data_IF_995955345191
#
_entry.id   IF_995955345191
#
_cell.length_a   1.000
_cell.length_b   1.000
_cell.length_c   1.000
_cell.angle_alpha   90.00
_cell.angle_beta   90.00
_cell.angle_gamma   90.00
#
_symmetry.space_group_name_H-M   'P 1'
#
loop_
_entity.id
_entity.type
_entity.pdbx_description
1 polymer ?
#
# COMPACT_ATOMS: atom_id res chain seq x y z
N UNK A 1 13.13 -7.11 -11.79
CA UNK A 1 12.32 -6.65 -10.29
C UNK A 1 12.16 -5.48 -9.68
N UNK A 2 10.95 -5.09 -9.69
CA UNK A 2 10.91 -4.08 -8.65
C UNK A 2 10.78 -4.12 -7.12
N UNK A 3 10.44 -5.12 -6.55
CA UNK A 3 10.77 -5.76 -5.43
C UNK A 3 11.70 -7.20 -5.64
N UNK A 4 12.93 -7.30 -4.93
CA UNK A 4 13.33 -8.79 -4.90
C UNK A 4 14.31 -8.96 -3.19
N UNK A 5 13.57 -9.72 -2.17
CA UNK A 5 13.45 -9.52 -0.55
C UNK A 5 14.06 -11.64 -0.89
N UNK A 6 14.93 -11.74 -0.33
CA UNK A 6 15.27 -13.10 0.33
C UNK A 6 15.92 -12.82 1.67
N UNK A 7 15.48 -14.02 2.24
CA UNK A 7 15.38 -14.49 3.16
C UNK A 7 14.70 -13.32 4.26
N UNK A 8 13.63 -12.72 4.28
CA UNK A 8 13.37 -11.67 5.12
C UNK A 8 13.00 -12.24 6.44
N UNK A 9 13.55 -11.94 7.35
CA UNK A 9 13.22 -11.54 8.96
C UNK A 9 12.83 -10.77 9.65
N UNK A 10 11.42 -10.73 10.45
CA UNK A 10 11.40 -9.57 11.29
C UNK A 10 10.73 -9.75 12.97
N UNK A 11 11.86 -9.52 13.92
CA UNK A 11 11.07 -9.83 15.17
C UNK A 11 10.89 -8.35 15.76
N UNK A 12 9.95 -8.64 17.24
CA UNK A 12 9.77 -7.68 17.90
C UNK A 12 9.76 -8.05 19.22
N UNK A 13 10.36 -7.54 20.13
CA UNK A 13 10.69 -7.36 21.89
C UNK A 13 9.27 -7.32 22.45
N UNK A 14 8.94 -8.13 22.93
CA UNK A 14 7.70 -8.40 23.78
C UNK A 14 8.48 -8.72 25.05
N UNK A 15 8.90 -8.12 26.31
CA UNK A 15 9.80 -7.88 27.52
C UNK A 15 10.76 -8.79 27.35
N UNK A 16 10.93 -9.91 27.91
CA UNK A 16 11.41 -11.17 27.93
C UNK A 16 11.93 -12.07 26.77
N UNK A 17 10.52 -11.98 26.03
CA UNK A 17 10.82 -12.88 24.62
C UNK A 17 10.58 -12.41 23.45
N UNK A 18 10.96 -12.96 22.39
CA UNK A 18 11.00 -11.89 20.85
C UNK A 18 9.85 -12.66 20.17
N UNK A 19 9.27 -12.29 19.54
CA UNK A 19 8.23 -12.73 18.74
C UNK A 19 8.57 -12.28 17.28
N UNK A 20 8.81 -13.37 16.58
CA UNK A 20 9.45 -13.78 15.49
C UNK A 20 7.87 -13.71 14.76
N UNK A 21 7.81 -12.64 13.65
CA UNK A 21 6.47 -12.17 13.13
C UNK A 21 6.73 -12.60 11.21
N UNK A 22 7.92 -12.22 10.72
CA UNK A 22 8.54 -12.91 9.59
C UNK A 22 9.25 -13.90 9.74
N UNK A 23 9.13 -14.70 9.46
CA UNK A 23 10.42 -15.93 9.10
C UNK A 23 10.52 -16.25 7.59
N UNK A 24 11.62 -15.67 7.52
CA UNK A 24 12.82 -16.34 6.09
C UNK A 24 11.71 -15.90 4.50
N UNK A 25 11.16 -15.37 4.89
CA UNK A 25 10.52 -14.80 3.46
C UNK A 25 10.92 -14.53 2.28
N UNK A 26 10.77 -14.93 0.72
CA UNK A 26 11.16 -14.64 0.13
C UNK A 26 10.23 -14.40 -1.19
N UNK A 27 10.58 -12.73 -1.39
CA UNK A 27 9.23 -12.00 -2.43
C UNK A 27 10.02 -11.12 -3.62
N UNK A 28 9.52 -11.90 -4.77
CA UNK A 28 9.78 -11.16 -6.16
C UNK A 28 8.57 -10.35 -6.74
N UNK A 29 8.61 -9.19 -6.58
CA UNK A 29 7.20 -8.53 -7.56
C UNK A 29 7.85 -7.54 -8.62
N UNK A 30 7.39 -8.15 -10.23
CA UNK A 30 7.68 -7.61 -11.30
C UNK A 30 7.22 -5.88 -11.31
N UNK A 31 7.71 -4.98 -12.10
CA UNK A 31 7.23 -3.78 -12.52
C UNK A 31 5.53 -4.22 -13.23
N UNK A 32 4.87 -3.32 -13.33
CA UNK A 32 3.73 -3.24 -13.62
C UNK A 32 2.77 -4.14 -13.07
N UNK A 33 3.28 -4.97 -12.44
CA UNK A 33 2.47 -6.40 -11.76
C UNK A 33 1.43 -5.58 -10.71
N UNK A 34 0.27 -5.92 -10.30
CA UNK A 34 0.06 -6.10 -8.93
C UNK A 34 0.28 -7.59 -8.05
N UNK A 35 1.14 -7.66 -7.12
CA UNK A 35 1.28 -8.85 -5.86
C UNK A 35 0.43 -8.54 -5.17
N UNK A 36 -0.37 -10.04 -4.57
CA UNK A 36 -1.06 -9.54 -3.22
C UNK A 36 -0.58 -10.58 -2.36
N UNK A 37 -0.52 -10.58 -0.70
CA UNK A 37 -0.83 -11.12 0.08
C UNK A 37 -1.94 -11.57 0.51
N UNK A 38 -1.76 -12.69 0.64
CA UNK A 38 -2.86 -13.28 1.62
C UNK A 38 -2.99 -13.70 3.48
N UNK A 39 -3.93 -13.95 3.97
CA UNK A 39 -3.73 -14.69 4.55
C UNK A 39 -4.36 -13.77 5.92
N UNK A 40 -4.98 -14.68 7.10
CA UNK A 40 -5.41 -14.23 8.41
C UNK A 40 -5.00 -13.38 8.92
N UNK A 41 -5.76 -12.69 9.57
CA UNK A 41 -5.40 -11.01 10.26
C UNK A 41 -4.39 -11.55 11.43
N UNK A 42 -2.92 -10.26 11.65
CA UNK A 42 -1.76 -10.98 12.60
C UNK A 42 -0.63 -12.05 12.25
N UNK A 43 -0.71 -12.97 10.95
CA UNK A 43 0.19 -13.69 10.05
C UNK A 43 1.62 -12.40 9.74
N UNK A 44 1.47 -11.23 9.68
CA UNK A 44 2.60 -10.60 9.45
C UNK A 44 2.62 -9.75 7.82
N UNK A 45 1.57 -9.95 6.95
CA UNK A 45 1.05 -9.26 5.73
C UNK A 45 1.71 -7.57 6.19
N UNK A 46 0.77 -6.75 6.89
CA UNK A 46 1.19 -5.40 6.76
C UNK A 46 2.47 -4.98 7.63
N UNK A 47 3.19 -6.13 8.53
CA UNK A 47 4.66 -5.59 8.77
C UNK A 47 5.82 -5.86 7.26
N UNK A 48 5.37 -6.74 6.46
CA UNK A 48 6.26 -7.01 5.40
C UNK A 48 5.91 -4.94 4.61
N UNK A 49 4.73 -5.18 4.42
CA UNK A 49 4.35 -3.78 3.60
C UNK A 49 5.18 -2.45 4.32
N UNK A 50 5.29 -2.37 6.17
CA UNK A 50 5.87 -1.37 6.56
C UNK A 50 7.54 -1.47 6.48
N UNK A 51 7.68 -2.66 5.98
CA UNK A 51 8.95 -3.03 5.93
C UNK A 51 9.30 -2.09 4.52
N UNK A 52 8.80 -2.94 3.51
CA UNK A 52 9.12 -2.29 2.26
C UNK A 52 8.52 -0.64 1.71
N UNK A 53 7.87 -0.06 2.91
CA UNK A 53 8.14 1.11 3.31
C UNK A 53 8.93 1.98 3.79
N UNK A 54 9.81 1.28 4.31
CA UNK A 54 10.70 2.22 4.75
C UNK A 54 10.10 2.37 6.46
N UNK A 55 9.19 1.90 6.94
CA UNK A 55 8.50 2.20 8.41
C UNK A 55 8.65 1.71 9.28
N UNK A 56 9.72 0.27 9.27
CA UNK A 56 9.98 -0.77 10.22
C UNK A 56 11.31 -0.94 9.57
N UNK A 57 12.16 -0.85 10.18
CA UNK A 57 13.84 -0.89 9.45
C UNK A 57 14.67 -2.02 10.52
N UNK A 58 14.06 -2.14 11.35
CA UNK A 58 14.42 -3.22 12.09
C UNK A 58 13.94 -4.93 11.64
N UNK A 59 14.94 -5.39 10.57
CA UNK A 59 15.08 -6.77 10.13
C UNK A 59 16.17 -7.45 9.17
N UNK A 60 16.26 -8.41 9.00
CA UNK A 60 17.35 -9.20 8.63
C UNK A 60 16.83 -9.91 7.36
N UNK A 61 17.70 -10.09 6.56
CA UNK A 61 17.59 -10.58 4.86
C UNK A 61 18.20 -9.89 4.04
N UNK A 62 18.37 -9.96 3.04
CA UNK A 62 18.56 -8.84 1.65
C UNK A 62 17.55 -8.77 1.15
N UNK A 63 17.48 -7.31 0.42
CA UNK A 63 16.35 -6.33 -0.12
C UNK A 63 16.79 -5.71 -1.12
N UNK A 64 15.96 -5.62 -2.03
CA UNK A 64 16.41 -4.60 -2.93
C UNK A 64 15.27 -4.21 -3.93
N UNK A 65 15.26 -2.88 -3.44
CA UNK A 65 13.64 -1.82 -4.14
C UNK A 65 14.35 -1.01 -5.26
N UNK A 66 13.62 -1.23 -6.38
CA UNK A 66 13.57 -0.10 -7.40
C UNK A 66 15.60 -0.22 -7.91
N UNK A 67 15.63 -1.39 -8.11
CA UNK A 67 17.32 -1.44 -8.49
C UNK A 67 18.06 -1.08 -7.21
N UNK A 68 17.71 -0.89 -6.34
CA UNK A 68 18.80 0.17 -5.06
C UNK A 68 18.63 -1.52 -3.99
N UNK A 69 20.17 -1.65 -3.74
CA UNK A 69 20.03 -2.82 -2.33
C UNK A 69 19.58 -1.66 -0.72
N UNK A 70 19.04 -2.14 -0.02
CA UNK A 70 18.39 -1.63 1.18
C UNK A 70 18.80 -1.93 1.97
N UNK A 71 19.87 -1.30 3.19
CA UNK A 71 20.50 -1.83 4.38
C UNK A 71 19.34 -2.01 5.58
N UNK A 72 19.52 -3.24 6.19
CA UNK A 72 18.57 -2.75 7.72
C UNK A 72 18.82 -1.73 8.29
N UNK A 73 18.23 -1.16 9.11
CA UNK A 73 18.39 0.62 9.82
C UNK A 73 18.19 1.41 9.08
N UNK A 74 18.50 1.46 7.50
CA UNK A 74 18.01 2.67 6.52
C UNK A 74 16.86 3.06 6.43
N UNK A 75 17.12 4.33 6.56
CA UNK A 75 15.94 5.75 6.48
C UNK A 75 15.90 5.61 5.33
N UNK A 76 14.70 5.58 4.68
CA UNK A 76 14.41 6.21 3.03
C UNK A 76 14.82 7.51 3.06
N UNK A 77 14.76 8.04 1.62
CA UNK A 77 15.20 9.22 1.71
C UNK A 77 14.82 9.70 -0.12
N UNK A 78 15.05 10.58 -0.11
CA UNK A 78 14.85 11.20 -1.57
C UNK A 78 13.72 10.38 -2.28
N UNK A 79 14.80 9.54 -3.35
CA UNK A 79 13.77 9.33 -4.52
C UNK A 79 12.96 7.94 -4.01
N UNK A 80 14.24 7.37 -3.55
CA UNK A 80 13.12 5.77 -2.53
C UNK A 80 12.04 6.41 -1.94
N UNK A 81 12.01 7.15 -1.11
CA UNK A 81 11.04 7.86 -0.13
C UNK A 81 9.99 8.38 -1.06
N UNK A 82 9.85 9.08 -2.17
CA UNK A 82 9.15 9.38 -3.12
C UNK A 82 8.56 8.49 -3.98
N UNK A 83 9.18 7.53 -4.29
CA UNK A 83 8.82 6.48 -5.42
C UNK A 83 7.90 5.17 -4.53
N UNK A 84 8.23 4.84 -3.13
CA UNK A 84 7.38 3.81 -2.82
C UNK A 84 6.12 4.93 -1.44
N UNK A 85 5.09 4.33 -2.00
CA UNK A 85 4.09 5.20 -1.46
C UNK A 85 3.29 4.17 -1.09
N UNK A 86 2.07 4.36 0.58
CA UNK A 86 1.39 3.56 1.37
C UNK A 86 0.03 4.06 1.52
N UNK A 87 -0.82 3.24 1.08
CA UNK A 87 -1.99 3.41 1.46
C UNK A 87 -2.55 2.52 2.46
N UNK A 88 -2.45 3.15 4.06
CA UNK A 88 -3.56 2.49 4.95
C UNK A 88 -4.82 2.01 4.98
N UNK A 89 -5.02 0.97 6.00
CA UNK A 89 -6.34 0.22 6.10
C UNK A 89 -6.98 1.06 6.61
N UNK A 90 -6.75 2.25 7.62
CA UNK A 90 -7.70 3.33 8.17
C UNK A 90 -7.21 4.95 7.44
N UNK A 91 -7.95 5.25 6.60
CA UNK A 91 -7.76 6.27 6.16
C UNK A 91 -7.70 7.59 6.99
N UNK A 92 -8.67 7.32 7.74
CA UNK A 92 -9.18 8.76 9.02
C UNK A 92 -8.01 9.09 9.32
N UNK A 93 -7.22 7.51 10.05
CA UNK A 93 -5.93 7.70 11.18
C UNK A 93 -4.36 7.91 10.31
N UNK A 94 -4.65 8.18 8.81
CA UNK A 94 -3.70 8.39 7.91
C UNK A 94 -4.04 9.92 7.77
N UNK A 95 -4.70 10.75 8.34
CA UNK A 95 -4.63 11.79 7.65
C UNK A 95 -5.44 13.12 9.44
N UNK A 96 -4.36 14.10 9.27
CA UNK A 96 -4.41 14.76 10.36
C UNK A 96 -5.96 15.34 11.23
N UNK A 97 -6.79 14.92 11.96
CA UNK A 97 -7.94 15.22 12.16
C UNK A 97 -8.63 16.81 12.16
N UNK A 98 -7.69 17.50 12.39
CA UNK A 98 -7.95 19.00 12.72
C UNK A 98 -7.01 20.17 11.41
N UNK A 99 -6.79 18.99 10.16
CA UNK A 99 -5.92 19.66 9.30
C UNK A 99 -7.03 19.31 8.02
N UNK A 100 -7.07 20.64 7.36
CA UNK A 100 -7.68 20.86 6.00
C UNK A 100 -7.42 20.07 4.81
N UNK A 101 -8.03 19.16 4.07
CA UNK A 101 -7.44 18.53 3.14
C UNK A 101 -6.71 19.39 1.96
N UNK A 102 -6.66 20.27 1.89
CA UNK A 102 -5.73 21.29 1.27
C UNK A 102 -3.79 20.92 2.11
N UNK A 103 -3.89 21.28 2.94
CA UNK A 103 -2.73 20.53 3.98
C UNK A 103 -2.76 19.51 3.84
N UNK A 104 -3.23 18.64 3.70
CA UNK A 104 -2.61 16.88 3.77
C UNK A 104 -1.56 16.89 2.45
N UNK A 105 -2.29 17.49 1.56
CA UNK A 105 -2.07 17.80 0.06
C UNK A 105 -0.86 18.39 -0.08
N UNK A 106 -0.48 19.20 0.67
CA UNK A 106 0.76 20.11 0.18
C UNK A 106 1.68 20.39 1.41
N UNK A 107 1.45 19.11 2.38
CA UNK A 107 2.41 18.78 3.09
C UNK A 107 3.59 18.00 2.17
N UNK A 108 3.30 16.76 1.58
CA UNK A 108 4.50 15.93 0.73
C UNK A 108 4.62 16.63 -0.23
N UNK A 109 4.31 17.38 -0.67
CA UNK A 109 5.22 18.64 -1.95
C UNK A 109 6.02 18.89 -1.39
N UNK A 110 6.01 19.96 -0.22
CA UNK A 110 6.94 20.46 0.26
C UNK A 110 7.69 19.90 1.02
N UNK A 111 7.36 18.98 1.74
CA UNK A 111 8.57 17.97 2.10
C UNK A 111 9.55 17.82 1.01
N UNK A 112 9.42 17.31 -0.24
CA UNK A 112 10.15 16.70 -1.29
C UNK A 112 10.24 18.25 -2.35
N UNK A 113 9.79 19.13 -1.55
CA UNK A 113 10.35 20.73 -2.56
C UNK A 113 9.87 20.43 -4.17
N UNK A 114 8.66 19.69 -4.09
CA UNK A 114 8.06 19.80 -5.53
C UNK A 114 7.41 20.84 -5.87
N UNK A 115 7.02 21.77 -6.89
CA UNK A 115 6.09 23.23 -6.99
C UNK A 115 4.81 22.92 -7.02
N UNK A 116 4.24 23.03 -6.77
CA UNK A 116 2.64 23.64 -6.85
C UNK A 116 1.68 24.57 -6.31
N UNK A 117 0.82 24.40 -6.96
CA UNK A 117 -0.24 25.51 -6.95
C UNK A 117 -1.69 24.82 -6.84
N UNK A 118 -2.96 25.59 -6.46
CA UNK A 118 -3.81 25.57 -5.64
C UNK A 118 -4.62 24.23 -7.35
N UNK A 119 -4.08 24.67 -8.60
CA UNK A 119 -4.81 23.45 -9.61
C UNK A 119 -4.14 22.16 -9.55
N UNK A 120 -2.70 21.94 -8.97
CA UNK A 120 -2.26 20.70 -9.00
C UNK A 120 -3.20 19.64 -7.99
N UNK A 121 -3.27 20.47 -6.99
CA UNK A 121 -3.98 20.08 -6.06
C UNK A 121 -5.62 19.56 -6.30
N UNK A 122 -6.39 20.22 -7.09
CA UNK A 122 -7.34 20.26 -7.59
C UNK A 122 -7.59 18.98 -8.56
N UNK A 123 -6.59 18.66 -9.51
CA UNK A 123 -6.55 18.09 -10.74
C UNK A 123 -6.04 16.82 -9.95
N UNK A 124 -5.95 16.06 -8.85
CA UNK A 124 -5.43 15.32 -7.71
C UNK A 124 -6.70 14.87 -7.25
N UNK A 125 -7.59 15.66 -7.17
CA UNK A 125 -8.56 15.12 -6.19
C UNK A 125 -9.92 14.87 -7.75
N UNK A 126 -9.69 15.51 -8.33
CA UNK A 126 -10.42 15.11 -9.78
C UNK A 126 -9.93 13.53 -10.28
N UNK A 127 -8.49 13.57 -10.29
CA UNK A 127 -8.32 11.87 -10.82
C UNK A 127 -8.99 10.43 -10.11
N UNK A 128 -9.32 10.93 -8.92
CA UNK A 128 -10.18 10.33 -8.35
C UNK A 128 -11.65 10.26 -7.52
N UNK A 129 -11.84 11.42 -8.60
CA UNK A 129 -13.44 11.75 -8.37
C UNK A 129 -14.17 12.59 -7.52
N UNK A 130 -13.10 13.36 -7.26
CA UNK A 130 -13.60 14.23 -5.93
C UNK A 130 -13.66 15.85 -6.44
N UNK A 131 -14.87 15.86 -5.89
CA UNK A 131 -14.55 17.58 -6.70
C UNK A 131 -14.08 18.81 -5.70
N UNK A 132 -13.58 19.71 -6.26
CA UNK A 132 -12.40 20.50 -5.35
C UNK A 132 -12.66 21.38 -4.45
N UNK A 133 -13.57 21.60 -4.14
CA UNK A 133 -14.25 22.01 -2.61
C UNK A 133 -14.05 20.85 -1.42
N UNK A 134 -13.48 19.74 -2.04
CA UNK A 134 -12.98 19.09 -0.51
C UNK A 134 -11.24 19.47 0.12
N UNK A 135 -11.44 20.08 -0.74
CA UNK A 135 -9.93 21.16 -0.45
C UNK A 135 -10.03 21.53 1.09
N UNK A 136 -11.14 22.56 1.14
CA UNK A 136 -11.67 23.29 2.24
C UNK A 136 -12.60 22.70 3.38
N UNK A 137 -12.56 21.10 3.26
CA UNK A 137 -13.16 19.86 4.50
C UNK A 137 -12.02 19.40 5.40
N UNK A 138 -12.79 19.38 6.63
CA UNK A 138 -11.69 18.68 7.61
C UNK A 138 -12.33 16.72 7.24
N UNK A 139 -10.81 15.83 7.62
CA UNK A 139 -11.51 14.92 7.25
C UNK A 139 -12.60 14.13 7.51
N UNK A 140 -13.46 14.50 9.08
CA UNK A 140 -14.33 14.21 9.97
C UNK A 140 -15.49 14.67 8.28
N UNK A 141 -15.50 15.51 7.95
CA UNK A 141 -16.48 16.04 7.19
C UNK A 141 -16.64 15.73 5.86
N UNK A 142 -15.64 14.20 5.68
CA UNK A 142 -15.80 13.27 4.57
C UNK A 142 -16.78 11.85 4.64
N UNK A 143 -17.49 10.81 3.71
CA UNK A 143 -17.44 9.88 4.29
C UNK A 143 -16.13 9.24 4.39
N UNK A 144 -16.76 7.58 4.62
CA UNK A 144 -15.68 6.49 4.40
C UNK A 144 -14.61 6.56 3.00
N UNK A 145 -15.42 6.41 1.93
CA UNK A 145 -15.60 6.61 0.42
C UNK A 145 -14.44 7.63 0.14
N UNK A 146 -14.97 9.05 0.30
CA UNK A 146 -14.27 9.92 0.65
C UNK A 146 -12.58 10.30 0.76
N UNK A 147 -12.98 9.59 1.95
CA UNK A 147 -11.39 9.83 2.73
C UNK A 147 -10.57 8.61 2.07
N UNK A 148 -11.06 7.75 1.39
CA UNK A 148 -10.07 6.48 0.77
C UNK A 148 -9.71 7.11 -0.52
N UNK A 149 -10.77 7.98 -1.12
CA UNK A 149 -10.25 8.64 -2.23
C UNK A 149 -9.26 9.64 -2.10
N UNK A 150 -9.15 10.33 -0.88
CA UNK A 150 -8.30 11.39 -0.66
C UNK A 150 -7.04 10.90 -0.16
N UNK A 151 -6.60 9.91 0.33
CA UNK A 151 -5.64 8.59 1.04
C UNK A 151 -4.86 8.44 -0.39
N UNK A 152 -5.72 7.77 -1.36
CA UNK A 152 -5.23 7.64 -2.74
C UNK A 152 -4.58 8.46 -3.62
N UNK A 153 -5.24 9.62 -3.53
CA UNK A 153 -4.60 10.72 -4.66
C UNK A 153 -3.42 11.52 -3.44
N UNK A 154 -3.38 11.08 -2.46
CA UNK A 154 -2.70 12.13 -1.65
C UNK A 154 -0.97 11.15 -1.61
N UNK A 155 -1.11 9.77 -1.85
CA UNK A 155 -0.19 8.91 -2.09
C UNK A 155 0.61 9.29 -3.93
N UNK A 156 -0.66 9.61 -5.00
CA UNK A 156 -0.45 9.35 -6.03
C UNK A 156 0.37 11.30 -6.71
N UNK A 157 0.48 11.82 -5.35
CA UNK A 157 0.69 13.08 -5.56
C UNK A 157 2.16 13.57 -6.21
N UNK A 158 3.13 12.59 -5.58
CA UNK A 158 4.11 11.91 -5.49
C UNK A 158 4.70 11.23 -6.47
N UNK A 159 3.55 10.56 -7.82
CA UNK A 159 3.73 9.80 -8.45
C UNK A 159 4.90 8.73 -8.76
N UNK A 160 3.79 8.25 -7.66
CA UNK A 160 5.47 6.35 -7.15
C UNK A 160 5.05 5.48 -8.39
N UNK A 161 6.25 4.89 -8.37
CA UNK A 161 6.64 3.84 -9.07
C UNK A 161 5.80 2.29 -7.78
N UNK A 162 5.84 2.35 -6.85
CA UNK A 162 4.96 1.56 -5.81
C UNK A 162 4.69 1.95 -5.22
N UNK A 163 3.16 1.26 -5.13
CA UNK A 163 1.75 1.60 -4.36
C UNK A 163 1.82 0.35 -3.45
N UNK A 164 1.73 0.73 -1.76
CA UNK A 164 1.64 0.18 -0.64
C UNK A 164 0.15 -0.09 -0.45
N UNK A 165 -0.24 -1.15 -0.76
CA UNK A 165 -2.17 -0.95 -0.42
C UNK A 165 -2.22 -2.34 0.93
N UNK A 166 -2.53 -1.45 1.80
CA UNK A 166 -2.64 -2.00 3.42
C UNK A 166 -4.30 -2.63 3.12
N UNK A 167 -5.22 -3.34 2.87
CA UNK A 167 -6.42 -3.89 3.46
C UNK A 167 -7.23 -2.47 2.79
N UNK A 168 -7.03 -2.02 1.09
CA UNK A 168 -7.53 -0.54 1.30
C UNK A 168 -8.93 -0.60 1.12
N UNK A 169 -9.43 -1.08 1.21
CA UNK A 169 -11.53 -1.56 1.17
C UNK A 169 -12.07 -1.92 2.39
N UNK A 170 -11.89 -2.56 3.21
CA UNK A 170 -12.14 -3.45 4.19
C UNK A 170 -13.06 -2.62 5.05
N UNK A 171 -12.85 -1.60 5.49
CA UNK A 171 -13.78 -0.10 6.24
C UNK A 171 -14.87 -0.03 5.27
N UNK A 172 -14.90 -0.13 4.17
CA UNK A 172 -16.06 0.49 3.17
C UNK A 172 -17.36 -0.66 2.85
N UNK A 173 -18.25 0.18 2.16
CA UNK A 173 -19.52 -1.26 1.79
C UNK A 173 -18.73 -1.88 0.73
N UNK A 174 -19.75 -2.47 0.29
CA UNK A 174 -19.55 -3.52 -1.19
C UNK A 174 -19.38 -2.74 -2.46
N UNK A 175 -20.16 -1.21 -2.48
CA UNK A 175 -20.75 -1.15 -3.44
C UNK A 175 -19.54 0.09 -3.60
N UNK A 176 -19.29 1.02 -2.31
CA UNK A 176 -17.92 1.94 -2.50
C UNK A 176 -16.85 1.00 -2.41
N UNK A 177 -16.38 -0.08 -1.93
CA UNK A 177 -15.28 -1.12 -2.43
C UNK A 177 -14.59 -1.36 -3.99
N UNK A 178 -16.44 -1.50 -4.70
CA UNK A 178 -16.01 -2.02 -5.97
C UNK A 178 -15.44 -0.81 -6.80
N UNK A 179 -16.25 0.63 -6.40
CA UNK A 179 -15.42 1.42 -7.38
C UNK A 179 -14.14 2.07 -6.77
N UNK A 180 -13.48 1.84 -5.39
CA UNK A 180 -12.28 2.36 -5.30
C UNK A 180 -11.03 0.81 -5.89
N UNK A 181 -11.95 -0.14 -6.27
CA UNK A 181 -10.97 -0.91 -6.49
C UNK A 181 -10.87 -0.93 -7.86
N UNK A 182 -11.99 -0.35 -9.06
CA UNK A 182 -11.83 -0.25 -10.29
C UNK A 182 -11.28 1.22 -10.58
N UNK A 183 -10.98 2.24 -9.76
CA UNK A 183 -10.42 3.13 -9.97
C UNK A 183 -9.11 3.36 -9.06
N UNK A 184 -8.21 2.21 -8.61
CA UNK A 184 -7.48 1.65 -8.20
C UNK A 184 -6.69 0.88 -9.54
N UNK A 185 -7.39 -0.15 -10.40
CA UNK A 185 -6.95 -0.84 -11.77
C UNK A 185 -6.45 0.40 -12.63
N UNK A 186 -7.80 1.64 -12.88
CA UNK A 186 -7.21 2.44 -13.91
C UNK A 186 -6.42 3.77 -13.40
N UNK A 187 -6.46 3.95 -12.45
CA UNK A 187 -4.43 4.37 -11.86
C UNK A 187 -3.42 3.85 -12.22
N UNK A 188 -3.46 2.36 -11.95
CA UNK A 188 -2.35 1.44 -12.19
C UNK A 188 -2.09 1.78 -13.38
N UNK A 189 -2.90 1.14 -14.69
CA UNK A 189 -3.05 1.63 -16.16
C UNK A 189 -2.31 3.02 -16.35
N UNK A 190 -2.97 3.96 -16.06
CA UNK A 190 -2.79 5.32 -16.28
C UNK A 190 -1.16 5.48 -16.39
N UNK A 191 -0.91 5.39 -14.89
CA UNK A 191 0.31 5.69 -14.71
C UNK A 191 1.73 4.51 -14.57
N UNK A 192 1.50 3.71 -14.84
CA UNK A 192 2.00 2.53 -15.26
C UNK A 192 2.71 2.07 -13.40
N UNK A 193 1.63 1.80 -12.77
CA UNK A 193 2.16 1.62 -11.15
C UNK A 193 2.78 0.45 -10.91
N UNK A 194 3.33 -0.02 -10.35
CA UNK A 194 3.27 -1.67 -9.29
C UNK A 194 2.52 -1.57 -7.62
N UNK A 195 1.83 -2.50 -7.68
CA UNK A 195 1.07 -2.67 -6.28
C UNK A 195 1.63 -3.53 -5.64
N UNK A 196 1.83 -3.58 -4.64
CA UNK A 196 1.74 -4.69 -3.73
C UNK A 196 0.73 -4.51 -2.87
N UNK A 197 -0.40 -5.47 -2.76
CA UNK A 197 -1.70 -5.61 -2.20
C UNK A 197 -1.65 -6.53 -0.87
N UNK A 198 -2.33 -6.12 -0.04
CA UNK A 198 -2.69 -7.19 1.32
C UNK A 198 -4.25 -7.16 0.95
N UNK A 199 -4.58 -8.10 1.62
CA UNK A 199 -6.22 -8.19 1.45
C UNK A 199 -6.34 -9.66 1.98
N UNK A 200 -7.33 -9.52 2.78
CA UNK A 200 -7.94 -10.82 3.72
C UNK A 200 -9.09 -11.83 2.52
N UNK A 201 -9.70 -10.49 1.66
CA UNK A 201 -11.08 -10.23 0.67
C UNK A 201 -10.64 -12.02 -0.51
N UNK A 202 -11.02 -12.78 -1.02
CA UNK A 202 -10.83 -13.38 -2.12
C UNK A 202 -11.25 -12.79 -3.34
N UNK A 203 -12.34 -12.02 -3.55
CA UNK A 203 -13.11 -11.20 -4.66
C UNK A 203 -11.87 -10.39 -4.79
N UNK A 204 -11.36 -9.16 -3.64
CA UNK A 204 -10.80 -8.00 -3.74
C UNK A 204 -9.55 -8.87 -4.49
N UNK A 205 -8.77 -10.08 -4.01
CA UNK A 205 -7.61 -10.56 -4.72
C UNK A 205 -7.58 -10.55 -6.06
N UNK A 206 -9.15 -11.74 -6.22
CA UNK A 206 -9.19 -12.32 -8.01
C UNK A 206 -9.25 -11.24 -9.10
N UNK A 207 -9.91 -9.77 -8.38
CA UNK A 207 -10.32 -8.86 -9.06
C UNK A 207 -8.90 -8.38 -9.42
N UNK A 208 -7.73 -7.63 -8.14
CA UNK A 208 -6.61 -6.91 -8.73
C UNK A 208 -5.26 -7.99 -8.95
N UNK A 209 -5.25 -9.10 -8.97
CA UNK A 209 -4.20 -8.91 -8.61
C UNK A 209 -3.52 -10.62 -9.80
N UNK A 210 -1.96 -9.93 -10.61
CA UNK A 210 -1.52 -10.63 -11.02
C UNK A 210 -1.19 -12.39 -10.62
N UNK A 211 -0.60 -11.73 -9.66
CA UNK A 211 -0.14 -12.85 -9.04
C UNK A 211 -0.34 -12.58 -6.94
N UNK A 212 -0.16 -13.63 -6.69
CA UNK A 212 -0.49 -13.73 -4.99
C UNK A 212 0.31 -14.98 -4.47
N UNK A 213 0.07 -14.81 -2.85
CA UNK A 213 0.70 -15.80 -2.03
C UNK A 213 0.06 -15.53 -1.07
N UNK A 214 -0.22 -17.15 -0.22
CA UNK A 214 -0.71 -17.14 1.10
C UNK A 214 0.71 -16.82 1.92
N UNK A 215 -0.07 -16.24 2.81
CA UNK A 215 0.88 -16.14 4.21
C UNK A 215 0.51 -16.73 5.61
N UNK A 216 1.04 -18.06 5.95
CA UNK A 216 0.64 -18.13 7.59
C UNK A 216 1.77 -18.67 8.64
N UNK A 217 1.36 -18.05 9.49
CA UNK A 217 2.29 -18.22 10.82
C UNK A 217 3.75 -17.26 10.41
N UNK A 218 3.73 -16.63 9.61
CA UNK A 218 5.15 -15.65 9.35
C UNK A 218 5.75 -15.92 7.99
N UNK A 219 5.16 -17.66 7.30
CA UNK A 219 5.84 -17.78 6.27
C UNK A 219 5.35 -17.36 4.89
N UNK A 220 5.38 -17.76 3.62
CA UNK A 220 4.62 -17.99 2.63
C UNK A 220 4.53 -19.47 2.01
N UNK A 221 3.54 -19.60 2.52
CA UNK A 221 3.15 -21.40 2.33
C UNK A 221 2.62 -21.44 0.74
N UNK A 222 2.07 -21.08 -0.07
CA UNK A 222 1.32 -20.97 -1.34
C UNK A 222 1.66 -20.09 -2.21
N UNK A 223 1.70 -20.00 -3.85
CA UNK A 223 1.69 -18.88 -4.59
C UNK A 223 0.99 -19.42 -5.55
N UNK A 224 0.12 -18.09 -6.00
CA UNK A 224 -1.17 -18.03 -6.82
C UNK A 224 -0.58 -17.64 -8.00
N UNK A 225 -0.64 -17.87 -9.21
CA UNK A 225 -0.81 -17.23 -10.82
C UNK A 225 -2.16 -17.18 -11.20
N UNK A 226 -1.97 -16.12 -12.49
CA UNK A 226 -3.66 -15.65 -12.72
C UNK A 226 -4.33 -16.35 -13.16
N UNK A 227 -4.13 -17.51 -13.76
CA UNK A 227 -4.87 -18.83 -13.66
C UNK A 227 -5.44 -19.85 -12.35
N UNK A 228 -4.68 -19.58 -11.32
CA UNK A 228 -5.27 -20.15 -10.21
C UNK A 228 -6.08 -19.15 -9.50
N UNK A 229 -5.96 -18.07 -9.28
CA UNK A 229 -6.76 -16.93 -8.84
C UNK A 229 -7.90 -16.83 -9.65
N UNK A 230 -7.93 -17.12 -11.00
CA UNK A 230 -9.56 -17.42 -11.86
C UNK A 230 -10.34 -18.08 -11.50
N UNK A 231 -9.57 -19.28 -10.85
CA UNK A 231 -10.44 -20.69 -10.79
C UNK A 231 -10.89 -20.32 -9.37
N UNK A 232 -10.57 -19.53 -8.22
CA UNK A 232 -10.92 -19.67 -7.27
C UNK A 232 -10.44 -19.53 -6.05
N UNK A 233 -9.65 -18.51 -4.87
CA UNK A 233 -9.13 -19.21 -3.76
C UNK A 233 -10.01 -19.93 -2.80
N UNK A 234 -9.77 -21.22 -2.97
CA UNK A 234 -10.68 -22.25 -1.94
C UNK A 234 -9.96 -22.39 -0.41
N UNK A 235 -9.44 -21.79 0.04
CA UNK A 235 -8.85 -21.96 1.56
C UNK A 235 -8.32 -20.55 2.01
N UNK A 236 -9.36 -19.56 2.36
CA UNK A 236 -9.45 -18.22 3.00
C UNK A 236 -10.43 -18.63 4.24
N UNK A 237 -10.57 -19.60 4.40
CA UNK A 237 -11.62 -20.03 6.17
C UNK A 237 -10.67 -20.67 7.26
#
# INVERSE_FOLDING_TARGET
>A
MLIDIHDLHVQFEQGKQAKHVVKGINLHVQQGETFSLIGRSGCGKSTILRVIAGLLTHWQGNMSLLGQTIKPQQRFQGALRRNIQMVFQDPYASLHPQHRIERAFSEPLKIHQIPFDKDTIKQALAQVGLPADVTSRYPHQLSGGQRQRVAIARALLLQPQLLLLDEPTSALDMSVQAEILNLLNTLKKEHNMTYLLVSHDADVIAHMSDRAALMENGELTQHYDREALSKGIHRLD
#
